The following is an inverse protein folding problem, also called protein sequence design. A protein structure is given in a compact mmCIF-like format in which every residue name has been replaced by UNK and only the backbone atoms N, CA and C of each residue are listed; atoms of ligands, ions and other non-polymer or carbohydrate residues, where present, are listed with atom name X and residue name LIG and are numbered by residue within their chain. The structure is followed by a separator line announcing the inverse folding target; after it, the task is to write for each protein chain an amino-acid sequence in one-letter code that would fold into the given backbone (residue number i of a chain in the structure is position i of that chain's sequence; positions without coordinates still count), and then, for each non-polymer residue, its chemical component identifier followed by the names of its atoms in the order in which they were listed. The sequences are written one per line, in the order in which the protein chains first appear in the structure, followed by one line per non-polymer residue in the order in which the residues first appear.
data_IF_786116765376
#
_entry.id   IF_786116765376
#
_cell.length_a   1.000
_cell.length_b   1.000
_cell.length_c   1.000
_cell.angle_alpha   90.00
_cell.angle_beta   90.00
_cell.angle_gamma   90.00
#
_symmetry.space_group_name_H-M   'P 1'
#
loop_
_entity.id
_entity.type
_entity.pdbx_description
1 polymer ?
#
# COMPACT_ATOMS: atom_id res chain seq x y z
N UNK A 1 14.48 26.23 7.55
CA UNK A 1 13.43 25.42 7.72
C UNK A 1 13.05 24.00 8.25
N UNK A 2 12.49 23.79 8.78
CA UNK A 2 12.28 21.89 9.82
C UNK A 2 12.18 21.21 8.01
N UNK A 3 12.72 19.96 7.87
CA UNK A 3 12.20 19.37 6.89
C UNK A 3 10.89 18.75 6.98
N UNK A 4 10.00 18.76 6.02
CA UNK A 4 8.61 18.03 6.01
C UNK A 4 8.48 16.97 5.83
N UNK A 5 8.11 15.94 6.50
CA UNK A 5 7.85 14.48 6.90
C UNK A 5 7.03 13.79 5.75
N UNK A 6 7.78 12.66 5.20
CA UNK A 6 6.95 12.14 4.01
C UNK A 6 5.45 11.67 4.10
N UNK A 7 4.40 11.66 3.02
CA UNK A 7 3.50 10.88 3.55
C UNK A 7 3.29 9.68 3.25
N UNK A 8 2.01 9.12 2.59
CA UNK A 8 1.96 7.76 2.75
C UNK A 8 2.35 7.36 1.33
N UNK A 9 1.80 9.20 0.02
CA UNK A 9 1.59 8.38 -1.64
C UNK A 9 3.40 8.57 -1.58
N UNK A 10 4.63 8.68 -0.59
CA UNK A 10 5.46 9.16 -1.12
C UNK A 10 6.44 7.83 -0.84
N UNK A 11 5.46 6.88 0.45
CA UNK A 11 6.32 5.88 0.28
C UNK A 11 5.53 4.70 -0.72
N UNK A 12 4.15 5.04 -1.13
CA UNK A 12 3.74 3.58 -1.64
C UNK A 12 4.32 3.86 -3.21
N UNK A 13 4.57 4.94 -4.01
CA UNK A 13 4.56 5.11 -5.41
C UNK A 13 6.40 4.96 -5.48
N UNK A 14 7.52 5.16 -4.39
CA UNK A 14 8.81 5.02 -4.43
C UNK A 14 8.72 3.23 -4.61
N UNK A 15 7.76 2.34 -3.60
CA UNK A 15 7.91 1.09 -3.66
C UNK A 15 7.54 0.94 -4.46
N UNK A 16 6.37 0.67 -5.36
CA UNK A 16 5.76 0.93 -6.35
C UNK A 16 7.05 0.54 -7.69
N UNK A 17 7.52 1.78 -8.24
CA UNK A 17 8.93 1.64 -8.80
C UNK A 17 9.84 1.14 -8.22
N UNK A 18 10.20 0.50 -7.23
CA UNK A 18 11.26 0.38 -7.00
C UNK A 18 11.49 -1.17 -7.17
N UNK A 19 9.93 -1.77 -7.12
CA UNK A 19 9.44 -3.15 -7.31
C UNK A 19 9.52 -3.70 -9.13
N UNK A 20 8.80 -2.27 -9.78
CA UNK A 20 9.23 -2.71 -11.15
C UNK A 20 10.34 -2.25 -11.92
N UNK A 21 11.32 -1.76 -11.03
CA UNK A 21 13.31 -1.68 -11.41
C UNK A 21 13.71 -3.41 -10.98
N UNK A 22 13.17 -3.77 -9.97
CA UNK A 22 13.09 -5.01 -9.62
C UNK A 22 12.84 -6.17 -10.22
N UNK A 23 11.47 -5.99 -11.38
CA UNK A 23 11.17 -7.25 -12.02
C UNK A 23 11.49 -6.75 -13.23
N UNK A 24 12.29 -5.38 -13.70
CA UNK A 24 12.39 -5.19 -14.90
C UNK A 24 14.19 -5.60 -15.53
N UNK A 25 14.91 -5.51 -14.02
CA UNK A 25 16.25 -5.90 -14.17
C UNK A 25 16.80 -6.81 -12.75
N UNK A 26 16.21 -7.45 -12.52
CA UNK A 26 16.66 -8.44 -11.47
C UNK A 26 17.55 -8.00 -10.23
N UNK A 27 17.83 -6.71 -10.14
CA UNK A 27 18.63 -6.29 -9.24
C UNK A 27 18.05 -6.27 -8.25
N UNK A 28 19.08 -6.87 -7.30
CA UNK A 28 17.67 -7.29 -5.90
C UNK A 28 17.90 -6.33 -4.70
N UNK A 29 18.69 -4.97 -5.11
CA UNK A 29 19.31 -4.11 -4.93
C UNK A 29 18.04 -2.96 -4.77
N UNK A 30 16.88 -3.21 -5.31
CA UNK A 30 16.12 -3.00 -5.31
C UNK A 30 14.81 -3.32 -4.77
N UNK A 31 14.69 -4.41 -4.67
CA UNK A 31 13.63 -5.47 -3.81
C UNK A 31 14.11 -5.15 -2.17
N UNK A 32 15.16 -4.98 -1.90
CA UNK A 32 15.80 -4.83 -0.65
C UNK A 32 15.25 -3.40 -0.11
N UNK A 33 15.36 -2.80 -1.08
CA UNK A 33 15.24 -1.35 -0.89
C UNK A 33 13.32 -1.20 -0.64
N UNK A 34 12.58 -1.92 -1.27
CA UNK A 34 11.18 -1.38 -1.74
C UNK A 34 10.83 -2.55 -0.03
N UNK A 35 11.13 -3.28 0.32
CA UNK A 35 11.07 -4.15 1.40
C UNK A 35 11.32 -3.07 2.37
N UNK A 36 12.48 -2.41 2.78
CA UNK A 36 12.95 -1.52 3.65
C UNK A 36 11.78 -0.33 3.68
N UNK A 37 11.31 0.08 2.84
CA UNK A 37 10.67 0.96 2.70
C UNK A 37 8.82 0.72 2.81
N UNK A 38 8.73 0.12 2.49
CA UNK A 38 7.56 -1.03 3.10
C UNK A 38 7.34 -0.94 4.55
N UNK A 39 8.43 -1.53 5.59
CA UNK A 39 8.57 -1.56 6.99
C UNK A 39 8.20 -0.23 7.53
N UNK A 40 8.73 1.04 6.56
CA UNK A 40 8.96 2.12 7.37
C UNK A 40 7.06 2.61 6.75
N UNK A 41 6.91 2.39 6.25
CA UNK A 41 5.44 2.82 5.63
C UNK A 41 4.29 2.23 6.67
N UNK A 42 4.89 0.65 7.32
CA UNK A 42 3.76 0.00 8.03
C UNK A 42 4.16 1.17 9.39
N UNK A 43 5.60 1.01 9.68
CA UNK A 43 5.24 1.47 11.40
C UNK A 43 5.00 3.13 10.81
N UNK A 44 4.83 4.18 10.33
CA UNK A 44 5.11 5.18 10.24
C UNK A 44 2.97 5.30 9.88
N UNK A 45 2.40 4.56 9.19
CA UNK A 45 1.27 4.87 8.48
C UNK A 45 0.11 4.16 8.97
N UNK A 46 0.25 2.33 8.99
CA UNK A 46 -0.87 1.60 9.04
C UNK A 46 -1.53 1.57 10.44
N UNK A 47 -2.90 1.79 10.06
CA UNK A 47 -3.73 1.57 11.27
C UNK A 47 -3.69 -0.32 11.94
N UNK A 48 -3.00 -0.37 12.70
CA UNK A 48 -3.18 -2.35 13.21
C UNK A 48 -4.54 -2.47 14.13
N UNK A 49 -5.55 -1.37 14.20
CA UNK A 49 -7.18 -1.82 14.63
C UNK A 49 -8.06 -1.64 13.17
N UNK A 50 -8.02 -0.53 12.93
CA UNK A 50 -9.14 -0.49 11.65
C UNK A 50 -8.35 -1.22 10.12
N UNK A 51 -7.11 -1.62 10.32
CA UNK A 51 -6.47 -1.71 8.82
C UNK A 51 -6.65 -0.52 7.75
N UNK A 52 -5.45 -1.34 7.00
CA UNK A 52 -5.23 0.50 5.50
C UNK A 52 -4.32 1.45 6.43
N UNK A 53 -3.94 2.15 5.42
CA UNK A 53 -2.78 3.68 5.53
C UNK A 53 -3.36 4.73 5.89
N UNK A 54 -3.16 5.65 6.54
CA UNK A 54 -3.41 6.89 6.94
C UNK A 54 -2.75 7.90 5.95
N UNK A 55 -3.42 8.40 5.56
CA UNK A 55 -2.61 9.62 4.71
C UNK A 55 -1.13 10.10 4.97
N UNK A 56 -1.08 10.53 6.22
CA UNK A 56 -0.42 11.52 6.68
C UNK A 56 0.37 10.71 8.67
N UNK A 57 1.66 11.08 9.13
CA UNK A 57 1.39 10.45 9.83
C UNK A 57 0.51 10.17 11.35
N UNK A 58 0.44 9.61 11.88
CA UNK A 58 -1.04 10.04 13.06
C UNK A 58 -0.54 10.79 14.36
N UNK A 59 0.61 11.10 14.65
CA UNK A 59 1.18 12.61 15.33
C UNK A 59 1.87 13.36 14.77
N UNK A 60 1.47 13.67 13.33
CA UNK A 60 1.27 15.10 13.16
C UNK A 60 0.41 16.20 13.61
N UNK A 61 0.72 16.85 14.65
CA UNK A 61 0.14 18.03 14.67
C UNK A 61 -0.54 18.99 13.82
N UNK A 62 -0.33 19.18 12.89
CA UNK A 62 -0.05 19.76 11.63
C UNK A 62 -1.53 19.77 10.60
N UNK A 63 -1.87 18.13 11.21
CA UNK A 63 -3.21 17.53 10.25
C UNK A 63 -4.22 17.42 11.24
N UNK A 64 -4.78 18.17 10.98
CA UNK A 64 -6.40 18.03 11.80
C UNK A 64 -7.02 16.76 11.71
N UNK A 65 -7.12 15.70 9.92
CA UNK A 65 -7.89 14.86 9.71
C UNK A 65 -7.12 13.55 9.70
N UNK A 66 -7.05 12.79 10.31
CA UNK A 66 -6.28 11.52 9.59
C UNK A 66 -7.29 10.63 8.76
N UNK A 67 -7.42 10.22 7.81
CA UNK A 67 -7.99 10.58 6.80
C UNK A 67 -7.08 8.94 6.10
N UNK A 68 -8.16 8.36 5.79
CA UNK A 68 -7.70 6.89 4.70
C UNK A 68 -8.58 7.09 3.75
N UNK A 69 -7.25 7.40 2.43
CA UNK A 69 -8.07 7.20 0.98
C UNK A 69 -7.86 6.12 0.58
N UNK A 70 -9.29 5.55 -0.28
CA UNK A 70 -9.12 4.72 -1.25
C UNK A 70 -10.00 5.02 -2.47
N UNK A 71 -10.20 5.89 -2.77
CA UNK A 71 -10.60 6.20 -3.70
C UNK A 71 -9.83 6.94 -5.02
N UNK A 72 -9.51 6.07 -5.97
CA UNK A 72 -8.43 6.16 -7.19
C UNK A 72 -9.35 7.96 -8.36
N UNK A 73 -8.78 8.33 -8.46
CA UNK A 73 -8.39 9.90 -9.30
C UNK A 73 -7.65 9.58 -10.77
N UNK A 74 -6.75 10.93 -11.19
CA UNK A 74 -6.56 10.67 -11.96
C UNK A 74 -4.96 9.66 -11.83
N UNK A 75 -4.45 9.39 -10.16
CA UNK A 75 -4.17 8.57 -9.96
C UNK A 75 -4.51 7.51 -8.82
N UNK A 76 -4.08 6.13 -8.73
CA UNK A 76 -4.26 5.78 -8.04
C UNK A 76 -4.38 6.02 -6.22
N UNK A 77 -5.09 5.64 -5.38
CA UNK A 77 -4.66 6.16 -4.19
C UNK A 77 -3.41 5.42 -3.72
N UNK A 78 -2.51 6.01 -2.84
CA UNK A 78 -1.98 5.70 -1.64
C UNK A 78 -2.41 4.39 -0.98
N UNK A 79 -3.59 3.88 -0.68
CA UNK A 79 -3.89 2.70 0.00
C UNK A 79 -4.20 1.54 -1.35
N UNK A 80 -4.64 1.74 -2.57
CA UNK A 80 -4.85 0.80 -3.89
C UNK A 80 -3.62 0.14 -4.20
N UNK A 81 -2.51 1.53 -4.35
CA UNK A 81 -1.19 0.69 -4.65
C UNK A 81 -0.09 0.14 -3.43
N UNK A 82 -0.64 0.64 -1.89
CA UNK A 82 0.04 -0.23 -1.11
C UNK A 82 -0.55 -1.63 -0.93
N UNK A 83 -1.55 -1.68 -1.16
CA UNK A 83 -2.31 -3.01 -1.35
C UNK A 83 -1.63 -4.06 -2.27
N UNK A 84 -1.74 -3.48 -3.52
CA UNK A 84 -0.82 -3.98 -4.79
C UNK A 84 1.03 -4.33 -4.08
N UNK A 85 1.66 -3.25 -3.14
CA UNK A 85 2.90 -3.45 -2.76
C UNK A 85 2.92 -4.96 -2.29
N UNK A 86 2.65 -5.12 -0.96
CA UNK A 86 2.34 -6.18 -0.04
C UNK A 86 2.18 -6.84 -0.62
N UNK A 87 1.24 -7.65 -1.82
CA UNK A 87 0.91 -8.63 -2.45
C UNK A 87 2.70 -8.95 -3.10
N UNK A 88 3.13 -8.07 -3.72
CA UNK A 88 4.64 -8.41 -4.73
C UNK A 88 4.94 -8.53 -4.16
N UNK A 89 5.49 -8.08 -2.87
CA UNK A 89 6.48 -8.30 -1.98
C UNK A 89 6.45 -9.48 -1.46
N UNK A 90 5.28 -9.66 -1.20
CA UNK A 90 4.88 -11.16 -0.25
C UNK A 90 5.04 -12.32 -1.64
N UNK A 91 5.12 -12.52 -2.51
CA UNK A 91 5.33 -13.26 -3.92
C UNK A 91 6.38 -13.12 -3.91
N UNK A 92 7.37 -11.79 -4.15
CA UNK A 92 8.57 -12.56 -4.40
C UNK A 92 10.06 -12.51 -3.23
N UNK A 93 9.47 -12.37 -2.28
CA UNK A 93 10.16 -11.89 -0.62
C UNK A 93 9.91 -13.47 -0.24
N UNK A 94 8.96 -14.20 -0.11
CA UNK A 94 8.32 -15.15 0.90
C UNK A 94 8.15 -15.18 1.37
N UNK A 95 8.12 -13.57 2.20
CA UNK A 95 7.49 -12.96 3.61
C UNK A 95 5.94 -12.79 3.27
N UNK A 96 5.80 -13.39 4.75
CA UNK A 96 4.02 -12.81 4.94
C UNK A 96 3.75 -11.93 5.25
N UNK A 97 3.42 -10.94 3.94
CA UNK A 97 2.52 -9.57 4.21
C UNK A 97 1.11 -9.81 3.72
N UNK A 98 0.66 -11.10 3.48
CA UNK A 98 -0.45 -11.49 2.70
C UNK A 98 -1.37 -10.60 4.02
N UNK A 99 -1.31 -11.16 5.21
CA UNK A 99 -2.11 -10.65 6.23
C UNK A 99 -2.56 -9.44 6.32
N UNK A 100 -0.79 -8.06 5.90
CA UNK A 100 -1.39 -7.09 6.47
C UNK A 100 -1.90 -6.79 4.97
N UNK A 101 -1.80 -7.28 3.62
CA UNK A 101 -2.80 -6.54 2.17
C UNK A 101 -4.47 -6.94 2.71
N UNK A 102 -4.48 -8.47 3.27
CA UNK A 102 -5.97 -8.78 3.57
C UNK A 102 -6.69 -7.83 4.26
N UNK A 103 -6.38 -7.00 5.65
CA UNK A 103 -6.38 -6.17 6.24
C UNK A 103 -6.68 -5.13 5.82
N UNK A 104 -5.63 -4.81 5.04
CA UNK A 104 -6.10 -3.17 4.01
C UNK A 104 -7.51 -3.49 3.13
N UNK A 105 -7.68 -4.11 2.60
CA UNK A 105 -8.61 -4.64 1.32
C UNK A 105 -10.01 -4.75 2.28
N UNK A 106 -10.06 -5.92 3.31
CA UNK A 106 -11.28 -5.57 4.75
C UNK A 106 -11.73 -4.23 5.01
N UNK A 107 -10.64 -3.34 5.38
CA UNK A 107 -10.46 -2.30 5.22
C UNK A 107 -11.44 -0.80 3.94
N UNK A 108 -11.38 -1.18 3.10
CA UNK A 108 -12.32 -0.84 1.88
C UNK A 108 -13.24 -1.57 1.03
N UNK A 109 -13.74 -2.71 1.78
CA UNK A 109 -14.40 -3.73 1.30
C UNK A 109 -15.98 -3.23 1.54
N UNK A 110 -16.76 -2.39 2.18
CA UNK A 110 -17.32 -1.75 1.88
C UNK A 110 -17.84 -0.98 0.32
N UNK A 111 -16.14 0.12 0.36
CA UNK A 111 -16.37 0.86 -1.34
C UNK A 111 -16.18 -0.58 -2.53
N UNK A 112 -15.34 -1.15 -1.91
CA UNK A 112 -15.38 -2.26 -3.02
C UNK A 112 -16.61 -2.71 -3.20
N UNK A 113 -17.17 -3.24 -2.53
CA UNK A 113 -18.59 -3.59 -3.03
C UNK A 113 -20.15 -3.00 -3.28
N UNK A 114 -19.80 -1.74 -2.71
CA UNK A 114 -20.67 -0.88 -3.27
C UNK A 114 -20.17 0.05 -4.36
N UNK A 115 -19.30 0.63 -4.40
CA UNK A 115 -18.54 1.42 -5.80
C UNK A 115 -17.32 0.98 -6.61
N UNK A 116 -17.18 0.01 -7.13
CA UNK A 116 -16.06 -0.62 -7.27
C UNK A 116 -15.12 0.37 -8.23
N UNK A 117 -15.88 0.80 -9.31
CA UNK A 117 -15.34 1.66 -10.12
C UNK A 117 -14.41 2.69 -9.64
N UNK A 118 -14.88 3.19 -8.20
CA UNK A 118 -13.60 4.64 -7.89
C UNK A 118 -12.71 3.92 -7.20
N UNK A 119 -12.21 2.75 -7.17
CA UNK A 119 -11.06 2.09 -6.43
C UNK A 119 -10.24 0.99 -7.66
N UNK A 120 -9.84 1.29 -8.99
CA UNK A 120 -9.85 0.04 -9.66
C UNK A 120 -8.73 -0.33 -9.81
N UNK A 121 -7.70 0.27 -8.87
CA UNK A 121 -5.98 -0.36 -8.54
C UNK A 121 -6.35 -1.45 -7.39
N UNK A 122 -7.43 -1.10 -6.36
CA UNK A 122 -8.00 -1.64 -5.19
C UNK A 122 -8.48 -3.47 -5.72
N UNK A 123 -9.44 -3.04 -6.46
CA UNK A 123 -10.11 -4.14 -7.16
C UNK A 123 -9.33 -4.67 -8.02
N UNK A 124 -7.78 -4.54 -8.90
CA UNK A 124 -6.67 -5.11 -9.49
C UNK A 124 -6.04 -6.26 -8.19
N UNK A 125 -5.59 -5.48 -6.83
CA UNK A 125 -5.37 -5.95 -5.74
C UNK A 125 -5.80 -7.02 -5.39
N UNK A 126 -7.35 -6.64 -5.28
CA UNK A 126 -8.30 -8.21 -4.92
C UNK A 126 -8.25 -8.71 -5.81
N UNK A 127 -8.61 -9.12 -6.77
CA UNK A 127 -8.61 -10.02 -7.90
C UNK A 127 -7.17 -10.45 -7.86
N UNK A 128 -6.05 -10.32 -7.70
CA UNK A 128 -4.22 -10.80 -7.65
C UNK A 128 -4.24 -11.63 -6.09
N UNK A 129 -5.09 -11.09 -5.29
CA UNK A 129 -4.83 -11.57 -3.72
C UNK A 129 -5.98 -12.91 -3.99
N UNK A 130 -7.05 -13.08 -4.75
CA UNK A 130 -7.89 -14.41 -5.00
C UNK A 130 -7.30 -15.46 -5.93
N UNK A 131 -6.72 -14.75 -6.75
CA UNK A 131 -5.36 -15.73 -7.43
C UNK A 131 -4.27 -16.25 -7.13
N UNK A 132 -3.97 -15.64 -5.56
CA UNK A 132 -2.91 -16.53 -5.11
C UNK A 132 -3.50 -17.50 -4.46
N UNK A 133 -4.40 -17.27 -3.59
CA UNK A 133 -4.90 -18.25 -2.54
C UNK A 133 -5.74 -19.60 -3.47
N UNK A 134 -5.63 -19.64 -4.51
CA UNK A 134 -6.41 -20.44 -5.63
C UNK A 134 -5.25 -21.79 -5.99
N UNK A 135 -3.99 -21.13 -5.54
CA UNK A 135 -2.76 -22.18 -6.15
C UNK A 135 -2.25 -22.46 -5.26
#
# INVERSE_FOLDING_TARGET
SPPIKGFLDDYAFVIAGLLDLYEATLQTEWLVWAEELQLRQDAMFLDEQGGGYFCSHPQDESVLLQLKEGQDGAEPSANSVSASNLLRLSSLTGQDQTQTSQNLLAAFSKQLTQVPVSLPEMVRALMAHHQTLTQ
#
